data_IF_834520345982
#
_entry.id   IF_834520345982
#
_cell.length_a   1.000
_cell.length_b   1.000
_cell.length_c   1.000
_cell.angle_alpha   90.00
_cell.angle_beta   90.00
_cell.angle_gamma   90.00
#
_symmetry.space_group_name_H-M   'P 1'
#
loop_
_entity.id
_entity.type
_entity.pdbx_description
1 polymer ?
#
# COMPACT_ATOMS: atom_id res chain seq x y z
N UNK A 1 50.10 -42.92 -43.91
CA UNK A 1 48.87 -41.86 -43.71
C UNK A 1 48.02 -41.67 -42.23
N UNK A 2 48.03 -40.51 -42.37
CA UNK A 2 47.62 -40.16 -40.74
C UNK A 2 46.65 -39.34 -40.99
N UNK A 3 45.35 -39.66 -40.85
CA UNK A 3 44.41 -38.99 -40.74
C UNK A 3 44.29 -38.10 -38.89
N UNK A 4 44.06 -36.63 -39.85
CA UNK A 4 43.51 -36.04 -39.04
C UNK A 4 42.50 -35.53 -38.19
N UNK A 5 42.11 -35.75 -37.31
CA UNK A 5 40.37 -34.98 -36.58
C UNK A 5 40.46 -34.13 -36.66
N UNK A 6 39.44 -33.20 -37.35
CA UNK A 6 39.20 -32.04 -36.23
C UNK A 6 38.35 -32.17 -35.82
N UNK A 7 38.43 -31.57 -34.43
CA UNK A 7 37.46 -31.63 -33.41
C UNK A 7 36.83 -29.98 -33.64
N UNK A 8 35.67 -30.35 -34.05
CA UNK A 8 35.18 -28.70 -33.84
C UNK A 8 34.21 -28.41 -32.29
N UNK A 9 34.75 -27.43 -31.58
CA UNK A 9 34.52 -27.01 -30.63
C UNK A 9 33.25 -25.81 -30.83
N UNK A 10 32.38 -26.63 -30.66
CA UNK A 10 30.77 -25.29 -30.72
C UNK A 10 30.72 -24.71 -29.32
N UNK A 11 30.72 -23.65 -29.38
CA UNK A 11 30.61 -22.39 -28.32
C UNK A 11 29.09 -22.43 -28.06
N UNK A 12 28.37 -22.82 -27.17
CA UNK A 12 27.02 -22.55 -26.77
C UNK A 12 27.25 -21.15 -25.57
N UNK A 13 26.70 -20.37 -26.56
CA UNK A 13 26.68 -18.66 -26.21
C UNK A 13 25.25 -18.55 -25.72
N UNK A 14 25.17 -18.49 -24.02
CA UNK A 14 23.99 -18.53 -23.22
C UNK A 14 23.53 -17.08 -23.47
N UNK A 15 22.81 -16.89 -23.84
CA UNK A 15 22.07 -15.33 -23.94
C UNK A 15 21.25 -15.44 -22.87
N UNK A 16 21.52 -14.87 -21.52
CA UNK A 16 21.24 -14.80 -20.26
C UNK A 16 19.99 -13.48 -21.11
N UNK A 17 18.99 -13.59 -20.94
CA UNK A 17 18.09 -12.77 -21.23
C UNK A 17 18.13 -11.49 -19.25
N UNK A 18 18.76 -10.23 -20.14
CA UNK A 18 18.72 -9.88 -18.79
C UNK A 18 17.34 -9.18 -18.44
N UNK A 19 15.86 -9.08 -17.90
CA UNK A 19 15.29 -8.65 -17.59
C UNK A 19 15.33 -6.84 -17.12
N UNK A 20 15.42 -6.05 -18.56
CA UNK A 20 15.31 -4.82 -18.38
C UNK A 20 14.16 -4.09 -17.68
N UNK A 21 14.25 -3.82 -16.18
CA UNK A 21 13.20 -2.66 -16.26
C UNK A 21 13.03 -1.67 -16.65
N UNK A 22 11.59 -1.10 -17.14
CA UNK A 22 11.67 -0.31 -18.05
C UNK A 22 11.50 1.45 -16.74
N UNK A 23 12.05 2.00 -17.28
CA UNK A 23 12.61 3.43 -16.67
C UNK A 23 11.53 4.61 -17.25
N UNK A 24 10.63 5.31 -16.54
CA UNK A 24 9.73 6.19 -17.19
C UNK A 24 10.62 7.71 -16.70
N UNK A 25 10.85 9.09 -17.27
CA UNK A 25 11.39 10.06 -16.63
C UNK A 25 10.54 10.97 -17.10
N UNK A 26 10.40 12.22 -16.53
CA UNK A 26 9.51 13.49 -16.95
C UNK A 26 8.37 13.51 -15.56
N UNK A 27 7.42 14.21 -16.30
CA UNK A 27 5.87 14.78 -15.77
C UNK A 27 5.21 13.72 -16.17
N UNK A 28 4.68 13.09 -14.80
CA UNK A 28 3.46 12.36 -14.83
C UNK A 28 1.88 12.84 -14.67
N UNK A 29 0.59 12.24 -15.38
CA UNK A 29 -0.77 12.17 -14.91
C UNK A 29 -1.24 12.26 -13.57
N UNK A 30 -1.60 12.55 -12.56
CA UNK A 30 -1.71 12.14 -12.18
C UNK A 30 -3.59 12.16 -12.09
N UNK A 31 -4.39 10.92 -11.89
CA UNK A 31 -5.98 10.32 -11.90
C UNK A 31 -5.78 10.59 -10.21
N UNK A 32 -6.81 11.53 -9.86
CA UNK A 32 -7.51 12.02 -8.35
C UNK A 32 -8.57 10.77 -8.20
N UNK A 33 -8.66 9.92 -9.17
CA UNK A 33 -10.31 8.97 -8.50
C UNK A 33 -9.62 7.60 -8.04
N UNK A 34 -8.47 7.24 -8.84
CA UNK A 34 -7.60 5.82 -8.77
C UNK A 34 -6.26 6.11 -7.80
N UNK A 35 -5.79 7.70 -8.07
CA UNK A 35 -4.95 7.44 -7.07
C UNK A 35 -3.53 7.01 -8.38
N UNK A 36 -3.82 6.52 -9.41
CA UNK A 36 -2.64 6.24 -10.52
C UNK A 36 -2.09 7.25 -11.30
N UNK A 37 -0.39 6.84 -11.53
CA UNK A 37 0.30 8.07 -12.51
C UNK A 37 0.06 7.61 -14.20
N UNK A 38 0.10 8.60 -14.98
CA UNK A 38 0.03 7.98 -16.51
C UNK A 38 1.09 8.50 -16.68
N UNK A 39 2.17 7.89 -17.49
CA UNK A 39 3.13 8.38 -19.14
C UNK A 39 2.95 8.26 -20.24
N UNK A 40 2.19 9.22 -20.67
CA UNK A 40 1.43 9.27 -22.00
C UNK A 40 -0.05 8.63 -21.50
N UNK A 41 -0.58 7.45 -22.05
CA UNK A 41 -1.74 7.20 -22.33
C UNK A 41 -1.44 5.70 -21.35
N UNK A 42 -0.43 4.95 -20.48
CA UNK A 42 -0.09 4.27 -19.98
C UNK A 42 -0.44 4.28 -18.47
N UNK A 43 -0.69 3.88 -17.52
CA UNK A 43 -1.04 4.06 -16.24
C UNK A 43 0.26 3.21 -15.18
N UNK A 44 0.46 3.35 -14.09
CA UNK A 44 1.32 3.21 -13.48
C UNK A 44 1.02 3.31 -11.92
N UNK A 45 0.83 2.37 -10.81
CA UNK A 45 0.83 2.69 -9.39
C UNK A 45 1.56 2.75 -8.55
N UNK A 46 2.37 3.76 -7.57
CA UNK A 46 3.53 3.97 -6.65
C UNK A 46 3.42 2.62 -6.02
N UNK A 47 4.72 1.59 -5.87
CA UNK A 47 4.87 0.51 -5.41
C UNK A 47 5.02 0.93 -3.89
N UNK A 48 3.96 -0.36 -3.21
CA UNK A 48 3.96 0.12 -1.86
C UNK A 48 3.46 0.80 -1.04
N UNK A 49 2.80 1.51 -1.80
CA UNK A 49 1.84 2.54 -0.98
C UNK A 49 0.69 2.47 -1.60
N UNK A 50 -0.39 3.11 -0.85
CA UNK A 50 -1.31 3.55 -1.24
C UNK A 50 -1.86 5.08 -1.05
N UNK A 51 -2.11 5.60 -1.92
CA UNK A 51 -2.09 6.78 -2.13
C UNK A 51 -3.73 7.57 -1.42
N UNK A 52 -3.59 8.40 -1.26
CA UNK A 52 -4.98 8.63 0.31
C UNK A 52 -5.75 9.23 -1.01
N UNK A 53 -7.30 8.86 -1.00
CA UNK A 53 -8.64 9.36 -1.89
C UNK A 53 -8.51 10.69 -1.91
N UNK A 54 -9.13 11.61 -2.84
CA UNK A 54 -8.85 12.77 -3.36
C UNK A 54 -10.01 13.21 -2.32
N UNK A 55 -11.17 12.73 -2.12
CA UNK A 55 -12.41 13.40 -1.44
C UNK A 55 -12.08 12.88 0.29
N UNK A 56 -11.02 12.24 0.46
CA UNK A 56 -10.88 11.74 2.33
C UNK A 56 -10.95 12.80 3.37
N UNK A 57 -11.28 12.79 4.44
CA UNK A 57 -11.76 13.89 5.25
C UNK A 57 -11.06 13.10 6.54
N UNK A 58 -10.64 14.24 7.02
CA UNK A 58 -9.30 13.66 8.20
C UNK A 58 -10.10 14.92 9.46
N UNK A 59 -9.70 14.40 10.92
CA UNK A 59 -10.36 15.27 11.77
C UNK A 59 -9.30 15.76 12.75
N UNK A 60 -8.85 17.00 13.03
CA UNK A 60 -8.02 17.51 13.71
C UNK A 60 -8.36 18.50 14.58
N UNK A 61 -8.25 18.13 16.11
CA UNK A 61 -9.14 19.22 17.67
C UNK A 61 -10.41 19.18 16.76
N UNK A 62 -11.13 18.41 16.66
CA UNK A 62 -12.56 18.18 16.31
C UNK A 62 -12.95 19.21 15.40
N UNK A 63 -11.60 19.61 14.29
CA UNK A 63 -12.60 20.46 12.79
C UNK A 63 -11.68 19.35 11.88
N UNK A 64 -13.29 19.17 10.95
CA UNK A 64 -12.69 18.23 9.59
C UNK A 64 -11.71 18.96 8.70
N UNK A 65 -11.23 18.58 8.15
CA UNK A 65 -10.55 19.40 6.96
C UNK A 65 -10.12 18.09 5.69
N UNK A 66 -10.05 18.57 4.90
CA UNK A 66 -9.91 18.16 3.23
C UNK A 66 -8.34 17.24 2.84
N UNK A 67 -7.78 16.25 3.87
CA UNK A 67 -7.02 15.72 4.06
C UNK A 67 -6.62 15.25 2.36
N UNK A 68 -7.34 14.34 1.87
CA UNK A 68 -7.08 13.91 0.54
C UNK A 68 -7.13 15.22 -0.25
N UNK A 69 -7.44 15.83 -0.38
CA UNK A 69 -6.92 17.31 -1.06
C UNK A 69 -5.66 17.57 -1.09
N UNK A 70 -5.30 17.69 0.33
CA UNK A 70 -3.82 17.89 0.67
C UNK A 70 -2.98 16.87 0.39
N UNK A 71 -3.09 15.42 0.52
CA UNK A 71 -2.08 14.27 0.16
C UNK A 71 -1.92 14.26 -1.19
N UNK A 72 -2.78 15.04 -2.26
CA UNK A 72 -2.81 14.82 -3.27
C UNK A 72 -1.85 15.89 -4.36
N UNK A 73 -2.38 17.04 -3.19
CA UNK A 73 -1.69 18.31 -4.11
C UNK A 73 -0.11 17.41 -3.88
N UNK A 74 0.33 17.56 -2.39
CA UNK A 74 1.68 16.66 -2.20
C UNK A 74 2.50 15.92 -2.90
N UNK A 75 1.59 14.94 -3.69
CA UNK A 75 1.98 13.93 -4.50
C UNK A 75 2.21 14.98 -5.94
N UNK A 76 1.51 15.79 -6.40
CA UNK A 76 1.49 16.91 -7.49
C UNK A 76 2.81 17.66 -7.78
N UNK A 77 2.96 18.11 -6.33
CA UNK A 77 4.29 18.69 -6.33
C UNK A 77 5.22 17.64 -6.90
N UNK A 78 5.34 16.08 -6.33
CA UNK A 78 6.78 15.72 -7.02
C UNK A 78 6.26 14.88 -8.62
N UNK A 79 4.81 14.81 -9.04
CA UNK A 79 4.99 14.64 -10.32
C UNK A 79 4.82 15.18 -11.70
N UNK A 80 4.89 16.46 -10.85
CA UNK A 80 4.98 17.81 -11.95
C UNK A 80 6.35 18.26 -12.47
N UNK A 81 7.53 17.28 -11.51
CA UNK A 81 8.39 17.86 -11.88
C UNK A 81 9.51 17.17 -13.20
N UNK A 82 9.96 17.99 -13.65
CA UNK A 82 10.95 17.30 -15.21
C UNK A 82 11.84 16.19 -14.80
N UNK A 83 12.06 16.25 -13.69
CA UNK A 83 13.42 15.70 -12.74
C UNK A 83 13.43 13.54 -12.59
N UNK A 84 11.43 13.67 -12.01
CA UNK A 84 11.24 12.84 -11.80
C UNK A 84 11.54 11.06 -12.47
N UNK A 85 11.75 10.30 -12.08
CA UNK A 85 12.41 9.00 -12.85
C UNK A 85 11.60 7.87 -11.76
N UNK A 86 10.51 6.91 -12.66
CA UNK A 86 9.90 6.16 -11.72
C UNK A 86 10.35 4.63 -13.10
N UNK A 87 10.89 3.79 -11.61
CA UNK A 87 11.28 2.07 -12.47
C UNK A 87 10.07 1.40 -12.04
N UNK A 88 9.68 0.69 -13.37
CA UNK A 88 8.69 -0.13 -13.50
C UNK A 88 9.10 -1.40 -12.33
N UNK A 89 8.46 -2.20 -11.91
CA UNK A 89 8.93 -3.30 -11.35
C UNK A 89 8.32 -4.08 -12.55
N UNK A 90 9.40 -5.14 -12.22
CA UNK A 90 9.15 -6.57 -13.13
C UNK A 90 8.00 -6.87 -12.58
N UNK A 91 6.79 -8.18 -13.35
CA UNK A 91 5.75 -8.96 -13.42
C UNK A 91 6.63 -10.12 -12.02
N UNK A 92 5.19 -10.23 -11.46
CA UNK A 92 6.21 -11.20 -10.39
C UNK A 92 6.34 -11.02 -8.65
N UNK A 93 6.35 -12.35 -8.22
CA UNK A 93 6.37 -11.62 -6.49
C UNK A 93 4.99 -10.99 -5.43
N UNK A 94 3.77 -11.04 -6.61
CA UNK A 94 3.05 -10.54 -6.67
C UNK A 94 2.58 -9.40 -6.52
N UNK A 95 3.28 -8.54 -7.93
CA UNK A 95 3.54 -7.17 -8.15
C UNK A 95 2.54 -8.12 -9.70
N UNK A 96 2.29 -8.88 -10.44
CA UNK A 96 1.44 -9.07 -11.51
C UNK A 96 -0.25 -8.48 -11.31
N UNK A 97 -0.37 -7.63 -10.53
CA UNK A 97 -1.06 -6.18 -10.25
C UNK A 97 -1.24 -5.31 -11.77
N UNK A 98 -2.39 -4.95 -12.39
CA UNK A 98 -2.75 -4.45 -13.46
C UNK A 98 -3.34 -3.22 -12.70
N UNK A 99 -2.69 -1.67 -12.87
CA UNK A 99 -1.89 -1.40 -13.54
C UNK A 99 0.05 -1.72 -12.91
N UNK A 100 1.45 -1.81 -13.66
CA UNK A 100 2.00 -2.26 -13.11
C UNK A 100 2.50 -1.18 -11.75
N UNK A 101 3.55 -1.48 -10.95
CA UNK A 101 3.57 -0.72 -9.69
C UNK A 101 5.18 -0.34 -10.09
N UNK A 102 5.60 1.12 -9.70
CA UNK A 102 6.53 1.82 -9.92
C UNK A 102 7.89 2.03 -8.61
N UNK A 103 8.52 2.29 -8.67
CA UNK A 103 9.27 2.73 -7.63
C UNK A 103 9.65 4.70 -8.04
N UNK A 104 9.24 5.27 -7.64
CA UNK A 104 10.04 6.64 -8.23
C UNK A 104 11.16 7.46 -7.61
N UNK A 105 11.90 8.23 -8.19
CA UNK A 105 13.10 9.20 -7.78
C UNK A 105 12.95 10.45 -7.81
N UNK A 106 13.39 11.32 -7.29
CA UNK A 106 13.72 12.75 -7.56
C UNK A 106 15.32 12.71 -7.20
N UNK A 107 16.02 12.57 -7.96
CA UNK A 107 17.16 12.84 -7.58
C UNK A 107 18.28 11.12 -6.92
N UNK A 108 18.59 11.17 -5.87
CA UNK A 108 18.82 9.52 -5.02
C UNK A 108 17.72 9.34 -3.87
N UNK A 109 16.78 10.38 -4.07
CA UNK A 109 15.47 9.86 -3.12
C UNK A 109 14.24 9.53 -3.45
N UNK A 110 13.86 8.09 -2.45
CA UNK A 110 12.43 7.47 -2.94
C UNK A 110 11.38 8.73 -2.41
N UNK A 111 10.72 9.13 -3.88
CA UNK A 111 9.31 9.76 -3.25
C UNK A 111 8.44 8.69 -2.89
N UNK A 112 8.06 7.62 -3.03
CA UNK A 112 7.33 6.90 -2.39
C UNK A 112 7.59 6.89 -0.69
N UNK A 113 8.93 6.40 -0.37
CA UNK A 113 9.10 6.52 1.07
C UNK A 113 8.78 7.98 1.45
N UNK A 114 9.23 9.13 1.22
CA UNK A 114 9.04 10.12 1.39
C UNK A 114 7.59 10.79 2.07
N UNK A 115 6.57 10.34 0.74
CA UNK A 115 4.88 10.79 0.93
C UNK A 115 4.70 10.11 2.13
N UNK A 116 5.30 8.54 2.09
CA UNK A 116 4.83 7.83 3.94
C UNK A 116 5.37 8.38 4.46
N UNK A 117 6.83 8.60 5.21
CA UNK A 117 7.43 9.80 5.73
C UNK A 117 6.83 11.10 5.94
N UNK A 118 6.24 11.86 5.49
CA UNK A 118 5.37 12.95 5.41
C UNK A 118 3.67 12.79 5.73
N UNK A 119 3.51 11.52 5.67
CA UNK A 119 2.41 10.78 6.07
C UNK A 119 1.42 11.54 4.92
N UNK A 120 1.24 11.64 4.01
CA UNK A 120 0.41 11.76 2.72
C UNK A 120 0.06 10.29 1.75
N UNK A 121 0.74 9.36 2.43
CA UNK A 121 0.36 8.17 2.06
C UNK A 121 0.49 6.76 3.30
N UNK A 122 -0.39 5.88 2.75
CA UNK A 122 -0.09 4.83 3.66
C UNK A 122 1.03 3.47 3.18
N UNK A 123 1.04 2.92 3.66
CA UNK A 123 1.87 1.18 3.45
C UNK A 123 0.70 0.28 2.72
N UNK A 124 0.96 0.08 1.91
CA UNK A 124 -0.08 -1.23 1.14
C UNK A 124 0.02 -2.29 1.97
N UNK A 125 -0.91 -2.85 2.67
CA UNK A 125 -1.64 -4.10 3.07
C UNK A 125 -1.26 -5.35 2.60
N UNK A 126 -0.88 -5.48 1.77
CA UNK A 126 -0.71 -6.78 0.82
C UNK A 126 0.43 -7.34 0.55
N UNK A 127 1.73 -5.89 0.67
CA UNK A 127 3.10 -6.53 0.76
C UNK A 127 4.05 -6.21 1.72
N UNK A 128 4.88 -7.30 2.22
CA UNK A 128 5.73 -6.56 2.87
C UNK A 128 6.01 -5.27 2.85
N UNK A 129 5.64 -4.90 3.84
CA UNK A 129 5.71 -2.98 3.85
C UNK A 129 6.92 -2.44 3.77
N UNK A 130 7.54 -2.09 2.70
CA UNK A 130 8.70 -1.71 2.32
C UNK A 130 8.82 -0.21 2.83
N UNK A 131 7.97 0.68 3.22
CA UNK A 131 8.58 1.57 3.99
C UNK A 131 7.70 1.89 5.62
N UNK A 132 7.76 0.85 6.28
CA UNK A 132 7.46 0.60 7.59
C UNK A 132 8.36 1.41 8.88
N UNK A 133 9.57 1.68 8.51
CA UNK A 133 9.50 2.84 9.45
C UNK A 133 9.66 4.39 8.94
N UNK A 134 9.55 5.03 7.72
CA UNK A 134 9.09 5.52 7.36
C UNK A 134 7.49 6.08 7.93
N UNK A 135 6.26 5.14 7.73
CA UNK A 135 5.05 5.25 8.35
C UNK A 135 4.87 5.07 9.87
N UNK A 136 6.09 4.33 10.70
CA UNK A 136 5.99 4.68 12.35
C UNK A 136 6.60 5.82 12.53
N UNK A 137 7.63 6.70 11.66
CA UNK A 137 7.97 8.30 12.15
C UNK A 137 6.50 8.99 11.89
N UNK A 138 6.19 8.86 10.47
CA UNK A 138 4.83 9.83 10.27
C UNK A 138 3.92 9.92 11.34
N UNK A 139 3.29 8.88 11.84
CA UNK A 139 2.59 8.57 12.98
C UNK A 139 2.96 9.50 14.44
N UNK A 140 4.34 9.07 14.50
CA UNK A 140 4.96 9.18 15.99
C UNK A 140 4.93 10.88 15.80
N UNK A 141 5.52 11.55 14.54
CA UNK A 141 5.08 13.02 14.70
C UNK A 141 3.99 13.82 14.42
N UNK A 142 3.04 13.13 13.95
CA UNK A 142 1.52 13.58 13.32
C UNK A 142 1.88 14.28 12.44
N UNK A 143 2.94 13.35 11.22
CA UNK A 143 2.65 14.36 10.49
C UNK A 143 1.69 14.16 8.91
N UNK A 144 1.45 14.80 8.27
CA UNK A 144 0.21 14.64 7.49
C UNK A 144 -0.99 14.42 7.47
N UNK A 145 -1.57 13.24 7.38
CA UNK A 145 -3.05 12.90 7.44
C UNK A 145 -2.86 12.45 9.45
N UNK A 146 -1.48 12.25 9.82
CA UNK A 146 -1.17 11.79 11.64
C UNK A 146 -1.66 12.74 12.17
N UNK A 147 -1.62 14.11 11.74
CA UNK A 147 -1.56 15.41 13.06
C UNK A 147 -2.58 15.56 14.04
N UNK A 148 -4.18 15.08 13.99
CA UNK A 148 -4.75 14.86 14.69
C UNK A 148 -4.42 13.51 16.03
N UNK A 149 -2.79 13.17 16.02
CA UNK A 149 -2.00 12.83 16.31
C UNK A 149 -2.44 11.58 16.37
N UNK A 150 -1.73 9.95 16.85
CA UNK A 150 -2.48 8.65 16.87
C UNK A 150 -2.94 8.58 17.94
N UNK A 151 -4.51 8.22 18.12
CA UNK A 151 -5.17 7.56 19.03
C UNK A 151 -4.69 5.95 19.08
N UNK A 152 -3.70 5.60 20.33
CA UNK A 152 -3.57 3.86 20.41
C UNK A 152 -4.97 3.22 20.33
N UNK A 153 -5.01 2.04 19.67
CA UNK A 153 -6.10 1.33 19.43
C UNK A 153 -6.95 1.02 21.40
N UNK A 154 -6.04 0.92 22.44
CA UNK A 154 -6.57 0.72 23.51
C UNK A 154 -7.34 2.04 24.19
N UNK A 155 -7.17 3.07 23.40
CA UNK A 155 -7.80 4.69 23.62
C UNK A 155 -9.36 4.45 22.70
N UNK A 156 -9.00 3.47 21.58
CA UNK A 156 -10.10 3.65 20.53
C UNK A 156 -11.66 2.92 21.27
N UNK A 157 -11.24 1.94 22.22
CA UNK A 157 -12.41 1.12 22.87
C UNK A 157 -13.35 1.97 23.38
N UNK A 158 -13.41 2.70 24.65
CA UNK A 158 -13.86 3.60 25.16
C UNK A 158 -15.01 4.55 23.97
N UNK A 159 -14.55 5.18 23.10
CA UNK A 159 -15.18 5.81 22.31
C UNK A 159 -16.06 4.97 21.32
N UNK A 160 -15.43 4.18 20.98
CA UNK A 160 -16.37 2.78 19.90
C UNK A 160 -17.43 2.49 20.91
N UNK A 161 -16.82 1.96 22.52
CA UNK A 161 -18.52 1.12 22.97
C UNK A 161 -19.15 2.28 23.26
N UNK A 162 -19.02 3.39 23.36
CA UNK A 162 -20.24 4.55 23.97
C UNK A 162 -21.04 4.84 22.37
N UNK A 163 -20.37 4.69 21.39
CA UNK A 163 -21.36 4.97 20.43
C UNK A 163 -21.75 3.48 20.10
N UNK A 164 -21.56 1.72 20.11
CA UNK A 164 -21.86 1.01 20.19
C UNK A 164 -23.27 0.48 21.15
N UNK A 165 -23.35 1.01 21.99
CA UNK A 165 -24.24 1.11 23.38
C UNK A 165 -25.58 1.85 22.23
N UNK A 166 -25.67 2.66 21.69
CA UNK A 166 -26.70 3.22 20.75
C UNK A 166 -27.28 2.77 19.56
N UNK A 167 -26.30 1.87 18.84
CA UNK A 167 -26.65 0.99 17.42
C UNK A 167 -27.51 -0.45 17.76
N UNK A 168 -28.72 -0.25 17.70
CA UNK A 168 -29.80 -1.14 17.99
C UNK A 168 -29.16 -2.28 16.85
N UNK A 169 -28.96 -2.08 15.92
CA UNK A 169 -28.45 -3.02 14.89
C UNK A 169 -27.42 -4.05 15.09
N UNK A 170 -25.86 -2.58 15.73
CA UNK A 170 -24.76 -3.52 15.93
C UNK A 170 -25.23 -4.28 17.49
N UNK A 171 -26.09 -3.80 18.48
CA UNK A 171 -26.16 -4.47 19.11
C UNK A 171 -27.25 -5.87 19.14
N UNK A 172 -27.75 -5.57 18.35
CA UNK A 172 -28.86 -7.37 17.59
C UNK A 172 -27.50 -8.37 16.98
N UNK A 173 -26.95 -7.62 15.89
CA UNK A 173 -25.83 -8.57 15.67
C UNK A 173 -24.34 -8.94 16.77
N UNK A 174 -24.17 -7.97 17.45
CA UNK A 174 -23.05 -8.48 18.76
C UNK A 174 -24.06 -9.99 19.48
N UNK A 175 -25.43 -9.54 20.08
CA UNK A 175 -25.90 -10.74 20.95
C UNK A 175 -26.14 -12.03 19.89
N UNK A 176 -26.55 -12.24 18.36
CA UNK A 176 -26.33 -13.06 17.57
C UNK A 176 -25.27 -14.13 18.20
N UNK A 177 -24.31 -13.36 17.83
CA UNK A 177 -22.97 -13.82 17.53
C UNK A 177 -22.68 -14.78 18.78
N UNK A 178 -22.95 -13.73 20.29
CA UNK A 178 -22.61 -14.57 21.47
C UNK A 178 -23.45 -15.54 21.45
N UNK A 179 -25.01 -15.50 20.76
CA UNK A 179 -25.92 -17.08 21.32
C UNK A 179 -25.23 -18.00 20.18
N UNK A 180 -24.74 -18.05 19.39
CA UNK A 180 -23.85 -18.85 18.26
C UNK A 180 -23.00 -19.17 18.82
N UNK A 181 -22.28 -18.72 19.66
CA UNK A 181 -20.96 -18.95 20.45
C UNK A 181 -21.55 -20.10 21.53
N UNK A 182 -22.25 -19.18 22.05
CA UNK A 182 -22.90 -20.39 23.67
C UNK A 182 -23.27 -21.89 22.96
N UNK A 183 -24.19 -21.74 21.82
CA UNK A 183 -25.01 -22.85 21.14
C UNK A 183 -23.80 -23.16 20.98
N UNK A 184 -22.92 -23.06 20.09
CA UNK A 184 -21.73 -24.33 19.85
C UNK A 184 -20.69 -24.81 21.00
N UNK A 185 -20.66 -23.93 21.79
CA UNK A 185 -19.91 -24.63 23.13
C UNK A 185 -20.52 -25.52 23.85
N UNK A 186 -22.41 -25.08 24.02
CA UNK A 186 -22.79 -26.72 24.73
C UNK A 186 -22.92 -27.39 23.72
N UNK A 187 -23.01 -27.58 22.28
CA UNK A 187 -22.86 -28.96 21.57
C UNK A 187 -21.38 -29.31 21.67
N UNK A 188 -20.51 -28.85 22.02
CA UNK A 188 -19.34 -29.28 22.21
C UNK A 188 -18.72 -30.10 23.21
N UNK A 189 -19.75 -29.43 24.86
CA UNK A 189 -19.64 -29.99 25.73
C UNK A 189 -20.38 -31.38 25.59
N UNK A 190 -21.45 -31.67 24.90
CA UNK A 190 -22.51 -32.81 24.65
C UNK A 190 -21.16 -33.77 24.05
N UNK A 191 -21.02 -33.41 23.64
CA UNK A 191 -20.29 -34.36 22.42
C UNK A 191 -18.96 -35.11 23.24
N UNK A 192 -18.42 -34.60 24.53
CA UNK A 192 -17.60 -34.91 25.07
C UNK A 192 -18.02 -35.47 26.54
N UNK A 193 -18.97 -35.43 26.50
CA UNK A 193 -20.16 -36.71 27.56
C UNK A 193 -20.36 -37.61 27.02
N UNK A 194 -20.36 -38.21 26.12
CA UNK A 194 -21.04 -39.17 25.08
C UNK A 194 -20.06 -39.91 25.01
N UNK A 195 -18.78 -39.67 24.77
CA UNK A 195 -17.44 -40.42 24.19
C UNK A 195 -16.72 -40.78 25.38
#
# INVERSE_FOLDING_TARGET
MIRKAATTFVLFFSLASISESAELTGKFQLDASTGYLYSADQPFRLYGIQVIDHGRQCITNEQMWACGKAAHQALLNYVESESLVCVLLPAGNGLDADPPAAECFLGTHSVNAQLVADGWALTAADIPAPYRKEALSARQNGEGIFRGGFVPPDKWRPKFGAQLEDCSVCTARHQSLIRAHEKRKAELESESENN
#
